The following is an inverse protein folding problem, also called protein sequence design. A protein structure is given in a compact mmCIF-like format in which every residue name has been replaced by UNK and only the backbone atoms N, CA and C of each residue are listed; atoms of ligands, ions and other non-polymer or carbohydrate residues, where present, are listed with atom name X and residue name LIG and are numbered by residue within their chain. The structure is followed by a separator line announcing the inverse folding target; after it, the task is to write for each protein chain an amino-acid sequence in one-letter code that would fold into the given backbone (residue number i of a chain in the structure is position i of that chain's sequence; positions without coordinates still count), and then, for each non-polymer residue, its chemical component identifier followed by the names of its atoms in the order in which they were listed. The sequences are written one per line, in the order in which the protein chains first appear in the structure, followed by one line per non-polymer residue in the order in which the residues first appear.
data_IF_937602487229
#
_entry.id   IF_937602487229
#
_cell.length_a   1.000
_cell.length_b   1.000
_cell.length_c   1.000
_cell.angle_alpha   90.00
_cell.angle_beta   90.00
_cell.angle_gamma   90.00
#
_symmetry.space_group_name_H-M   'P 1'
#
loop_
_entity.id
_entity.type
_entity.pdbx_description
1 polymer ?
#
# COMPACT_ATOMS: atom_id res chain seq x y z
N UNK A 1 -7.61 -31.27 5.24
CA UNK A 1 -7.46 -31.60 6.54
C UNK A 1 -6.42 -30.47 7.14
N UNK A 2 -7.06 -29.40 8.13
CA UNK A 2 -6.08 -28.55 8.80
C UNK A 2 -5.36 -29.80 9.63
N UNK A 3 -4.12 -29.08 10.48
CA UNK A 3 -3.23 -29.84 11.66
C UNK A 3 -3.90 -29.86 12.24
N UNK A 4 -3.79 -30.58 13.44
CA UNK A 4 -4.80 -31.24 14.67
C UNK A 4 -4.95 -30.17 15.42
N UNK A 5 -3.25 -29.44 15.49
CA UNK A 5 -3.12 -28.40 16.41
C UNK A 5 -3.72 -27.15 16.33
N UNK A 6 -4.41 -26.81 15.46
CA UNK A 6 -5.52 -25.80 14.83
C UNK A 6 -7.02 -25.88 15.40
N UNK A 7 -7.08 -27.07 15.77
CA UNK A 7 -8.75 -27.63 16.56
C UNK A 7 -8.90 -27.03 17.78
N UNK A 8 -9.90 -26.79 18.36
CA UNK A 8 -10.46 -26.99 19.13
C UNK A 8 -9.91 -26.15 20.88
N UNK A 9 -9.31 -24.85 20.43
CA UNK A 9 -9.67 -23.83 21.82
C UNK A 9 -10.66 -22.67 20.58
N UNK A 10 -11.99 -22.73 21.33
CA UNK A 10 -12.69 -21.93 21.46
C UNK A 10 -12.18 -20.01 20.78
N UNK A 11 -12.83 -19.30 20.19
CA UNK A 11 -12.72 -17.81 20.06
C UNK A 11 -11.99 -17.39 21.45
N UNK A 12 -10.57 -17.57 21.69
CA UNK A 12 -10.00 -16.54 22.54
C UNK A 12 -10.58 -15.40 22.83
N UNK A 13 -11.37 -14.99 23.35
CA UNK A 13 -12.02 -13.95 24.16
C UNK A 13 -10.90 -13.27 24.18
N UNK A 14 -10.21 -12.27 23.45
CA UNK A 14 -9.71 -11.00 23.55
C UNK A 14 -10.49 -9.76 23.91
N UNK A 15 -10.05 -9.95 25.73
CA UNK A 15 -10.82 -8.87 26.25
C UNK A 15 -10.55 -7.62 25.86
N UNK A 16 -11.52 -7.27 25.31
CA UNK A 16 -11.18 -5.66 25.83
C UNK A 16 -10.56 -4.86 24.60
N UNK A 17 -10.27 -5.19 23.35
CA UNK A 17 -10.45 -4.62 21.88
C UNK A 17 -11.39 -3.80 21.53
N UNK A 18 -10.92 -2.22 21.72
CA UNK A 18 -12.21 -1.63 21.23
C UNK A 18 -12.84 -0.96 19.61
N UNK A 19 -13.74 -1.56 19.40
CA UNK A 19 -13.91 -0.96 17.48
C UNK A 19 -13.38 0.07 17.63
N UNK A 20 -12.71 0.10 16.06
CA UNK A 20 -12.17 1.32 15.13
C UNK A 20 -13.29 2.23 15.72
N UNK A 21 -13.21 3.44 15.57
CA UNK A 21 -14.64 4.70 15.27
C UNK A 21 -15.23 4.09 13.88
N UNK A 22 -16.27 4.84 13.70
CA UNK A 22 -16.75 5.33 12.40
C UNK A 22 -16.00 5.88 11.84
N UNK A 23 -15.63 5.91 10.64
CA UNK A 23 -15.19 7.08 10.09
C UNK A 23 -16.28 8.05 9.62
N UNK A 24 -15.56 9.66 9.45
CA UNK A 24 -16.00 10.44 9.26
C UNK A 24 -15.61 11.88 8.90
N UNK A 25 -16.02 12.83 8.08
CA UNK A 25 -15.09 13.89 7.76
C UNK A 25 -14.62 14.61 9.21
N UNK A 26 -13.00 14.69 9.12
CA UNK A 26 -12.62 15.48 9.69
C UNK A 26 -11.34 16.37 9.40
N UNK A 27 -10.71 17.82 9.71
CA UNK A 27 -9.44 18.39 9.51
C UNK A 27 -9.41 18.83 10.38
N UNK A 28 -8.01 18.63 10.99
CA UNK A 28 -6.85 18.62 11.87
C UNK A 28 -5.88 19.16 11.92
N UNK A 29 -4.89 20.63 12.37
CA UNK A 29 -4.22 21.03 11.73
C UNK A 29 -3.66 21.04 10.32
N UNK A 30 -2.81 20.58 10.08
CA UNK A 30 -1.96 20.01 8.21
C UNK A 30 -2.95 18.82 7.64
N UNK A 31 -3.52 18.55 8.58
CA UNK A 31 -4.25 16.99 7.38
C UNK A 31 -5.95 17.00 7.50
N UNK A 32 -6.46 16.35 6.47
CA UNK A 32 -7.80 15.84 6.74
C UNK A 32 -8.18 14.72 6.31
N UNK A 33 -9.55 13.86 6.55
CA UNK A 33 -9.52 12.20 5.98
C UNK A 33 -9.66 12.87 4.72
N UNK A 34 -9.78 11.40 4.32
CA UNK A 34 -10.13 10.88 2.58
C UNK A 34 -11.62 11.74 2.52
N UNK A 35 -12.08 11.95 3.77
CA UNK A 35 -13.88 12.44 3.00
C UNK A 35 -13.75 13.67 2.87
N UNK A 36 -12.72 14.42 3.02
CA UNK A 36 -13.47 16.04 2.55
C UNK A 36 -12.31 15.78 1.09
N UNK A 37 -11.56 15.19 0.39
CA UNK A 37 -11.41 14.80 -1.08
C UNK A 37 -12.75 13.77 -1.72
N UNK A 38 -13.36 12.84 -0.70
CA UNK A 38 -14.08 11.92 -1.40
C UNK A 38 -15.10 12.61 -2.26
N UNK A 39 -15.51 13.82 -1.16
CA UNK A 39 -16.69 15.32 -2.48
C UNK A 39 -16.57 15.31 -3.97
N UNK A 40 -15.11 15.52 -4.40
CA UNK A 40 -14.73 15.82 -5.77
C UNK A 40 -13.76 14.67 -6.38
N UNK A 41 -13.55 14.10 -5.58
CA UNK A 41 -12.81 12.57 -5.92
C UNK A 41 -13.13 11.38 -6.32
N UNK A 42 -14.38 11.08 -6.01
CA UNK A 42 -15.17 9.78 -6.39
C UNK A 42 -15.90 10.16 -7.38
N UNK A 43 -16.01 8.92 -7.65
CA UNK A 43 -17.22 8.98 -9.34
C UNK A 43 -18.80 9.39 -8.50
N UNK A 44 -19.25 9.61 -9.41
CA UNK A 44 -21.21 9.79 -9.52
C UNK A 44 -21.71 9.31 -10.60
N UNK A 45 -22.77 8.75 -10.19
CA UNK A 45 -23.87 8.37 -11.61
C UNK A 45 -24.32 9.48 -12.68
N UNK A 46 -24.21 10.87 -12.06
CA UNK A 46 -24.54 11.72 -12.44
C UNK A 46 -23.22 12.77 -13.14
N UNK A 47 -21.97 12.25 -12.99
CA UNK A 47 -21.00 12.51 -13.69
C UNK A 47 -20.05 12.04 -14.60
N UNK A 48 -19.96 12.52 -15.86
CA UNK A 48 -18.67 12.20 -16.49
C UNK A 48 -17.32 12.25 -15.77
N UNK A 49 -16.91 12.43 -15.05
CA UNK A 49 -15.71 12.95 -14.83
C UNK A 49 -15.44 11.63 -14.05
N UNK A 50 -13.76 10.85 -14.28
CA UNK A 50 -12.91 10.04 -13.61
C UNK A 50 -13.98 8.60 -14.38
N UNK A 51 -14.08 8.92 -15.81
CA UNK A 51 -14.30 7.61 -16.22
C UNK A 51 -13.75 7.26 -17.05
N UNK A 52 -13.01 6.11 -17.78
CA UNK A 52 -12.18 5.83 -18.92
C UNK A 52 -12.89 5.66 -20.19
N UNK A 53 -12.41 5.42 -21.31
CA UNK A 53 -12.95 5.14 -22.68
C UNK A 53 -14.23 3.99 -22.45
N UNK A 54 -14.60 3.66 -21.44
CA UNK A 54 -15.89 2.50 -21.67
C UNK A 54 -16.73 3.04 -20.50
N UNK A 55 -16.19 4.17 -20.25
CA UNK A 55 -17.14 4.43 -18.61
C UNK A 55 -16.97 4.29 -17.88
N UNK A 56 -15.87 3.32 -17.33
CA UNK A 56 -15.64 2.20 -16.20
C UNK A 56 -15.17 3.39 -15.11
N UNK A 57 -15.50 3.61 -13.71
CA UNK A 57 -15.48 4.42 -12.29
C UNK A 57 -13.40 4.21 -12.18
N UNK A 58 -13.01 5.74 -12.31
CA UNK A 58 -11.01 5.39 -12.02
C UNK A 58 -10.61 6.51 -11.30
N UNK A 59 -12.24 7.16 -10.48
CA UNK A 59 -11.65 8.45 -9.18
C UNK A 59 -10.67 8.20 -8.41
N UNK A 60 -10.05 8.81 -8.16
CA UNK A 60 -9.08 8.57 -7.21
C UNK A 60 -9.56 7.54 -5.39
N UNK A 61 -10.73 8.66 -4.99
CA UNK A 61 -11.31 8.19 -3.95
C UNK A 61 -11.64 6.71 -4.27
N UNK A 62 -12.53 6.61 -5.27
CA UNK A 62 -13.22 4.99 -5.93
C UNK A 62 -12.55 4.22 -6.02
N UNK A 63 -11.30 4.03 -5.96
CA UNK A 63 -10.39 3.08 -6.62
C UNK A 63 -9.49 2.74 -4.89
N UNK A 64 -9.49 3.72 -4.34
CA UNK A 64 -8.28 3.86 -3.19
C UNK A 64 -9.12 3.27 -1.98
N UNK A 65 -9.92 3.42 -1.86
CA UNK A 65 -10.55 3.12 -0.16
C UNK A 65 -10.37 1.61 -0.11
N UNK A 66 -10.53 0.70 -1.44
CA UNK A 66 -10.23 -0.91 -0.81
C UNK A 66 -9.21 -1.38 -0.80
N UNK A 67 -8.11 0.10 -1.12
CA UNK A 67 -6.49 -0.64 -1.34
C UNK A 67 -6.34 -0.72 -0.01
N UNK A 68 -4.99 -1.69 0.54
CA UNK A 68 -4.43 -1.57 1.88
C UNK A 68 -4.13 -0.54 2.52
N UNK A 69 -3.59 0.66 2.03
CA UNK A 69 -3.48 1.46 2.14
C UNK A 69 -3.78 2.45 3.01
N UNK A 70 -5.45 2.41 2.44
CA UNK A 70 -6.63 2.91 2.96
C UNK A 70 -6.88 2.09 4.36
N UNK A 71 -6.93 0.93 4.50
CA UNK A 71 -6.96 -0.10 5.11
C UNK A 71 -5.78 -0.59 6.19
N UNK A 72 -4.41 0.69 5.55
CA UNK A 72 -3.56 0.08 6.59
C UNK A 72 -3.23 0.38 8.50
N UNK A 73 -4.54 0.94 9.31
CA UNK A 73 -4.83 1.17 10.14
C UNK A 73 -5.83 0.20 10.76
N UNK A 74 -6.47 -0.34 10.19
CA UNK A 74 -7.41 -0.98 10.78
C UNK A 74 -7.09 -3.09 9.79
N UNK A 75 -6.14 -2.69 9.58
CA UNK A 75 -5.60 -4.19 9.52
C UNK A 75 -4.97 -4.97 10.17
N UNK A 76 -5.58 -6.30 10.95
CA UNK A 76 -6.06 -7.09 11.94
C UNK A 76 -4.79 -8.18 12.12
N UNK A 77 -4.11 -8.04 11.19
CA UNK A 77 -2.48 -8.76 11.27
C UNK A 77 -1.65 -8.10 11.13
N UNK A 78 -1.15 -6.75 10.88
CA UNK A 78 -0.54 -5.90 11.37
C UNK A 78 -0.40 -5.61 12.79
N UNK A 79 -2.13 -5.27 13.37
CA UNK A 79 -2.22 -4.65 14.45
C UNK A 79 -2.02 -6.36 15.37
N UNK A 80 -1.96 -7.50 15.36
CA UNK A 80 -1.71 -8.88 15.67
C UNK A 80 -0.12 -8.46 16.06
N UNK A 81 0.52 -8.51 15.04
CA UNK A 81 2.20 -8.15 15.09
C UNK A 81 2.94 -7.38 15.57
N UNK A 82 1.96 -5.98 16.12
CA UNK A 82 2.31 -5.10 16.88
C UNK A 82 2.34 -5.78 17.93
N UNK A 83 1.11 -6.27 18.60
CA UNK A 83 1.02 -6.70 19.94
C UNK A 83 1.59 -7.97 20.06
N UNK A 84 2.15 -8.75 19.33
CA UNK A 84 2.91 -9.76 19.34
C UNK A 84 4.69 -9.37 19.49
N UNK A 85 5.47 -8.32 18.81
CA UNK A 85 6.09 -7.58 19.38
C UNK A 85 6.29 -6.83 20.95
N UNK A 86 5.40 -6.25 20.79
CA UNK A 86 5.14 -5.55 22.39
C UNK A 86 5.40 -6.91 23.52
N UNK A 87 5.02 -8.32 23.25
CA UNK A 87 4.65 -9.11 24.18
C UNK A 87 5.87 -9.43 24.60
N UNK A 88 6.75 -10.04 23.28
CA UNK A 88 8.79 -10.36 23.42
C UNK A 88 9.21 -9.44 23.79
N UNK A 89 9.38 -7.63 23.69
CA UNK A 89 9.94 -6.79 24.18
C UNK A 89 9.29 -5.30 24.57
N UNK A 90 8.54 -6.01 26.38
CA UNK A 90 7.50 -5.14 26.60
C UNK A 90 7.98 -3.76 26.68
N UNK A 91 9.30 -3.40 27.28
CA UNK A 91 10.17 -2.39 27.84
C UNK A 91 10.25 -1.83 26.21
N UNK A 92 10.42 -1.88 24.82
CA UNK A 92 10.74 -1.36 24.11
C UNK A 92 8.90 -0.75 23.58
N UNK A 93 8.05 -0.89 24.44
CA UNK A 93 6.62 -0.78 23.60
C UNK A 93 6.45 0.60 22.78
N UNK A 94 6.52 1.47 23.27
CA UNK A 94 6.67 3.13 23.27
C UNK A 94 7.33 3.04 21.95
N UNK A 95 8.28 2.70 21.89
CA UNK A 95 9.15 2.67 20.39
C UNK A 95 8.31 2.10 19.13
N UNK A 96 7.87 0.67 19.47
CA UNK A 96 7.92 -0.05 18.84
C UNK A 96 6.62 0.22 18.03
N UNK A 97 4.92 0.64 18.70
CA UNK A 97 3.91 1.28 18.54
C UNK A 97 4.27 2.30 17.34
N UNK A 98 5.27 3.30 18.34
CA UNK A 98 5.16 4.68 17.56
C UNK A 98 6.20 4.06 15.88
N UNK A 99 7.43 3.37 16.02
CA UNK A 99 7.35 2.75 14.10
C UNK A 99 6.79 2.55 13.32
N UNK A 100 5.59 1.58 14.08
CA UNK A 100 4.52 0.85 13.05
C UNK A 100 3.28 1.73 12.74
N UNK A 101 3.47 2.38 13.73
CA UNK A 101 2.35 3.94 13.15
C UNK A 101 2.61 4.70 12.02
N UNK A 102 3.90 5.21 12.17
CA UNK A 102 4.53 5.89 11.24
C UNK A 102 4.17 5.84 10.12
N UNK A 103 4.06 4.57 9.28
CA UNK A 103 3.70 3.93 8.54
C UNK A 103 1.70 3.68 8.05
N UNK A 104 1.53 2.94 9.40
CA UNK A 104 0.30 2.69 9.81
C UNK A 104 -1.06 3.64 9.70
N UNK A 105 -0.32 4.51 10.39
CA UNK A 105 -1.30 5.77 10.27
C UNK A 105 -0.99 7.23 10.81
N UNK A 106 0.21 7.09 9.71
CA UNK A 106 1.10 7.97 9.35
C UNK A 106 0.54 9.65 9.90
N UNK A 107 -0.99 10.30 9.32
CA UNK A 107 -1.36 11.27 9.50
C UNK A 107 -1.25 11.81 10.92
N UNK A 108 -1.54 11.01 11.76
CA UNK A 108 -1.75 11.48 13.02
C UNK A 108 -0.50 11.35 13.84
N UNK A 109 0.77 10.65 13.79
CA UNK A 109 1.82 10.75 13.86
C UNK A 109 2.83 11.69 13.13
N UNK A 110 2.33 12.18 12.25
CA UNK A 110 2.81 13.36 11.52
C UNK A 110 3.09 14.65 12.24
N UNK A 111 1.24 14.37 12.47
CA UNK A 111 0.76 15.77 13.26
C UNK A 111 1.03 15.73 14.53
N UNK A 112 1.48 14.65 15.57
CA UNK A 112 1.66 15.02 16.69
C UNK A 112 3.47 14.90 17.05
N UNK A 113 4.44 14.90 15.69
CA UNK A 113 5.48 15.05 15.32
C UNK A 113 5.88 16.62 15.48
N UNK A 114 5.13 16.98 14.26
CA UNK A 114 4.87 18.86 13.63
C UNK A 114 4.31 19.41 14.93
N UNK A 115 3.83 19.00 15.84
CA UNK A 115 3.10 20.06 17.06
C UNK A 115 4.39 19.85 18.55
N UNK A 116 5.18 19.24 18.19
CA UNK A 116 6.43 18.79 19.37
C UNK A 116 5.43 18.02 20.30
N UNK A 117 4.87 16.95 20.07
CA UNK A 117 4.09 16.06 20.63
C UNK A 117 4.67 14.71 20.72
N UNK A 118 4.37 13.90 22.26
CA UNK A 118 4.73 12.34 22.19
C UNK A 118 4.05 11.72 20.87
N UNK A 119 4.44 10.98 20.68
CA UNK A 119 4.17 9.70 19.47
C UNK A 119 2.95 9.18 20.60
N UNK A 120 2.05 9.28 19.52
CA UNK A 120 0.77 8.14 20.28
C UNK A 120 0.93 7.01 19.87
N UNK A 121 0.16 6.07 20.88
CA UNK A 121 0.01 4.70 20.83
C UNK A 121 -0.86 4.00 19.73
N UNK A 122 -1.14 2.67 19.60
CA UNK A 122 -1.89 2.10 19.27
C UNK A 122 -3.60 2.16 19.50
N UNK A 123 -3.19 2.87 20.53
CA UNK A 123 -4.72 2.79 21.23
C UNK A 123 -5.63 3.65 20.79
N UNK A 124 -5.21 5.05 20.18
CA UNK A 124 -5.60 5.77 19.31
C UNK A 124 -6.31 5.38 18.06
N UNK A 125 -6.25 4.11 17.58
CA UNK A 125 -6.99 3.79 16.44
C UNK A 125 -8.43 3.42 17.15
N UNK A 126 -8.49 3.18 18.19
CA UNK A 126 -10.10 3.02 18.96
C UNK A 126 -10.56 4.51 19.35
N UNK A 127 -10.11 5.59 19.41
CA UNK A 127 -10.82 6.62 19.68
C UNK A 127 -10.98 7.45 19.07
N UNK A 128 -12.43 7.77 19.09
CA UNK A 128 -13.67 8.71 17.94
C UNK A 128 -12.94 9.86 18.50
N UNK A 129 -11.99 10.40 18.81
CA UNK A 129 -11.26 12.12 18.38
C UNK A 129 -11.02 12.52 16.84
N UNK A 130 -10.53 13.97 16.38
CA UNK A 130 -10.26 14.09 14.99
C UNK A 130 -8.78 13.53 15.14
N UNK A 131 -7.80 13.01 16.00
CA UNK A 131 -6.51 12.48 15.66
C UNK A 131 -6.88 10.98 15.59
N UNK A 132 -7.81 10.40 16.41
CA UNK A 132 -8.18 8.82 16.27
C UNK A 132 -8.50 8.80 14.83
N UNK A 133 -9.25 9.95 14.30
CA UNK A 133 -10.02 9.48 12.79
C UNK A 133 -8.58 9.73 11.79
N UNK A 134 -7.68 10.69 11.67
CA UNK A 134 -6.74 10.50 11.12
C UNK A 134 -5.91 9.68 10.67
N UNK A 135 -5.99 9.11 12.25
CA UNK A 135 -5.27 7.34 12.40
C UNK A 135 -5.76 6.56 11.71
N UNK A 136 -6.73 6.46 12.04
CA UNK A 136 -7.96 5.24 10.96
C UNK A 136 -7.83 5.09 9.75
N UNK A 137 -7.57 6.73 9.10
CA UNK A 137 -7.65 6.56 7.54
C UNK A 137 -6.61 6.29 6.87
N UNK A 138 -5.85 5.66 7.80
CA UNK A 138 -4.33 5.16 7.32
C UNK A 138 -3.79 5.88 5.92
N UNK A 139 -3.30 5.34 5.21
CA UNK A 139 -2.01 6.34 4.10
C UNK A 139 -3.08 6.87 3.03
N UNK A 140 -3.41 8.10 3.66
CA UNK A 140 -4.60 8.98 2.96
C UNK A 140 -4.42 9.74 1.83
N UNK A 141 -5.04 10.70 1.38
CA UNK A 141 -4.86 11.81 0.04
C UNK A 141 -3.89 12.84 0.73
N UNK A 142 -4.37 13.58 2.25
CA UNK A 142 -3.79 14.48 2.31
C UNK A 142 -2.10 14.33 2.78
N UNK A 143 -1.74 13.31 3.17
CA UNK A 143 -0.70 12.43 3.71
C UNK A 143 0.27 12.49 2.36
N UNK A 144 -0.12 12.07 1.30
CA UNK A 144 0.90 11.53 0.08
C UNK A 144 1.23 12.41 -0.37
N UNK A 145 -0.20 13.57 -0.76
CA UNK A 145 0.18 14.68 -1.60
C UNK A 145 0.72 15.86 -0.99
N UNK A 146 0.59 16.29 0.18
CA UNK A 146 1.58 17.10 1.21
C UNK A 146 3.13 16.26 1.36
N UNK A 147 3.84 15.36 1.22
CA UNK A 147 4.94 15.04 1.25
C UNK A 147 6.27 15.92 0.22
N UNK A 148 6.98 16.73 1.16
CA UNK A 148 7.70 17.74 0.13
C UNK A 148 8.67 16.87 -0.81
N UNK A 149 9.53 17.22 -1.70
CA UNK A 149 10.60 16.47 -2.47
C UNK A 149 11.94 16.39 -1.70
N UNK A 150 11.88 17.02 -0.35
CA UNK A 150 13.38 17.28 0.16
C UNK A 150 13.43 16.26 0.64
N UNK A 151 15.04 15.55 0.19
CA UNK A 151 15.46 14.51 0.81
C UNK A 151 14.89 13.42 0.52
N UNK A 152 14.36 12.78 -0.65
CA UNK A 152 13.57 12.03 -0.57
C UNK A 152 14.04 10.27 -1.41
N UNK A 153 14.35 9.46 -1.57
CA UNK A 153 15.20 8.70 -1.49
C UNK A 153 16.60 8.33 -1.20
N UNK A 154 16.79 9.38 0.12
CA UNK A 154 18.02 9.17 0.75
C UNK A 154 17.30 8.70 2.20
N UNK A 155 18.31 8.00 2.81
CA UNK A 155 18.50 7.47 4.47
C UNK A 155 17.79 8.25 5.24
N UNK A 156 18.00 9.41 4.87
CA UNK A 156 16.82 10.47 6.05
C UNK A 156 15.24 10.31 5.88
N UNK A 157 15.14 10.22 4.28
CA UNK A 157 13.86 9.85 3.89
C UNK A 157 12.97 8.46 4.60
N UNK A 158 13.41 7.51 4.71
CA UNK A 158 12.99 5.98 4.89
C UNK A 158 12.68 5.59 6.25
N UNK A 159 11.92 4.57 6.65
CA UNK A 159 10.91 4.69 8.15
C UNK A 159 10.08 5.61 7.97
N UNK A 160 9.73 6.53 6.83
CA UNK A 160 8.25 7.51 6.79
C UNK A 160 9.27 8.77 7.34
N UNK A 161 10.72 9.08 7.03
CA UNK A 161 11.30 9.95 7.17
C UNK A 161 11.24 11.44 6.26
N UNK A 162 9.32 11.33 5.54
CA UNK A 162 9.35 11.74 5.18
C UNK A 162 8.68 13.61 5.38
N UNK A 163 9.31 14.88 4.70
CA UNK A 163 9.04 15.89 5.47
C UNK A 163 7.61 16.37 4.59
N UNK A 164 6.96 17.59 5.97
CA UNK A 164 5.71 18.11 5.46
C UNK A 164 5.95 19.40 5.45
N UNK A 165 5.49 20.03 4.50
CA UNK A 165 5.75 21.68 4.63
C UNK A 165 4.73 22.54 5.44
N UNK A 166 4.86 23.64 6.13
CA UNK A 166 4.23 24.21 6.46
C UNK A 166 3.00 25.13 6.02
N UNK A 167 2.99 25.34 4.99
CA UNK A 167 1.47 25.26 3.83
C UNK A 167 0.82 24.31 3.91
N UNK A 168 -0.35 24.25 3.41
CA UNK A 168 -1.46 23.15 2.99
C UNK A 168 -1.49 22.94 1.24
N UNK A 169 -0.69 22.74 1.12
CA UNK A 169 0.25 22.42 -0.62
C UNK A 169 -0.01 20.78 -0.79
N UNK A 170 -1.11 20.67 -2.00
CA UNK A 170 -1.29 19.42 -2.45
C UNK A 170 -0.43 19.35 -3.60
N UNK A 171 0.31 18.29 -3.90
CA UNK A 171 1.16 18.44 -4.60
C UNK A 171 1.07 17.03 -6.11
N UNK A 172 0.57 17.62 -7.06
CA UNK A 172 0.11 16.43 -8.11
C UNK A 172 1.12 16.49 -9.46
N UNK A 173 1.18 15.46 -10.44
CA UNK A 173 1.58 15.44 -11.47
C UNK A 173 1.21 16.80 -12.58
N UNK A 174 0.27 17.19 -12.99
CA UNK A 174 -0.58 17.77 -13.78
C UNK A 174 -0.08 19.15 -13.74
N UNK A 175 0.65 19.60 -14.63
CA UNK A 175 0.77 21.53 -14.90
C UNK A 175 -0.80 22.13 -14.55
N UNK A 176 -0.78 23.66 -14.37
CA UNK A 176 -1.81 24.47 -14.58
C UNK A 176 -3.17 23.69 -13.54
N UNK A 177 -3.18 23.44 -11.95
CA UNK A 177 -3.84 22.81 -11.56
C UNK A 177 -4.72 23.92 -10.91
N UNK A 178 -5.97 23.68 -10.96
CA UNK A 178 -7.27 24.66 -10.94
C UNK A 178 -7.09 24.97 -9.27
N UNK A 179 -6.74 25.39 -8.72
CA UNK A 179 -6.38 26.04 -7.62
C UNK A 179 -7.69 26.72 -7.13
N UNK A 180 -8.58 27.61 -7.50
CA UNK A 180 -9.75 28.28 -7.00
C UNK A 180 -10.41 27.70 -6.29
N UNK A 181 -11.47 26.66 -6.90
CA UNK A 181 -12.68 25.27 -6.24
C UNK A 181 -11.98 24.75 -5.44
N UNK A 182 -10.42 23.87 -5.29
CA UNK A 182 -10.15 23.59 -4.39
C UNK A 182 -9.55 24.17 -2.79
N UNK A 183 -8.93 25.30 -2.92
CA UNK A 183 -8.59 26.21 -1.85
C UNK A 183 -10.11 26.83 -1.15
N UNK A 184 -11.35 26.93 -2.12
CA UNK A 184 -12.63 27.25 -1.28
C UNK A 184 -12.77 26.15 -0.66
N UNK A 185 -13.27 24.73 -1.32
CA UNK A 185 -13.32 23.77 -0.68
C UNK A 185 -12.91 23.10 0.34
N UNK A 186 -11.59 22.91 -0.06
CA UNK A 186 -10.99 22.41 1.08
C UNK A 186 -9.62 23.13 1.99
N UNK A 187 -9.51 23.94 1.79
CA UNK A 187 -8.58 25.22 1.97
C UNK A 187 -6.71 24.16 1.89
N UNK A 188 -7.08 23.57 0.76
CA UNK A 188 -5.73 23.04 0.41
C UNK A 188 -5.33 23.98 -0.91
N UNK A 189 -3.79 24.27 -1.42
CA UNK A 189 -3.72 24.80 -2.54
C UNK A 189 -2.82 23.93 -3.65
N UNK A 190 -3.45 23.18 -4.31
CA UNK A 190 -2.98 22.36 -5.31
C UNK A 190 -1.67 22.70 -6.13
N UNK A 191 -0.26 22.05 -6.11
CA UNK A 191 0.77 22.21 -6.45
C UNK A 191 1.42 21.45 -7.52
N UNK A 192 1.63 21.86 -9.00
CA UNK A 192 2.38 20.89 -9.76
C UNK A 192 3.86 20.36 -9.32
N UNK A 193 4.19 18.72 -9.41
CA UNK A 193 5.22 18.55 -8.82
C UNK A 193 5.48 17.02 -9.07
N UNK A 194 7.17 17.29 -9.93
CA UNK A 194 7.30 16.06 -10.65
C UNK A 194 7.58 14.65 -9.82
N UNK A 195 7.88 15.16 -8.42
CA UNK A 195 8.02 13.91 -7.27
C UNK A 195 7.21 13.15 -7.48
N UNK A 196 5.84 13.07 -7.48
CA UNK A 196 4.88 12.40 -7.44
C UNK A 196 4.69 11.36 -8.60
N UNK A 197 5.83 11.15 -9.11
CA UNK A 197 5.19 10.55 -10.04
C UNK A 197 6.60 9.39 -9.87
N UNK A 198 7.45 9.46 -9.22
CA UNK A 198 9.04 9.26 -8.73
C UNK A 198 8.41 8.01 -7.66
N UNK A 199 9.57 6.83 -7.79
CA UNK A 199 9.41 5.68 -6.96
C UNK A 199 9.91 6.01 -5.51
N UNK A 200 10.99 6.85 -5.59
CA UNK A 200 11.26 8.01 -3.79
C UNK A 200 10.21 8.41 -3.04
N UNK A 201 9.35 8.45 -3.65
CA UNK A 201 7.80 8.98 -2.78
C UNK A 201 7.52 8.05 -1.79
N UNK A 202 7.57 6.44 -2.51
CA UNK A 202 6.93 5.12 -2.10
C UNK A 202 7.94 5.06 -1.48
N UNK A 203 8.99 5.07 -1.77
CA UNK A 203 10.63 4.61 -0.67
C UNK A 203 10.31 5.61 0.72
N UNK A 204 9.66 6.41 0.73
CA UNK A 204 9.65 6.83 2.34
C UNK A 204 8.94 5.63 3.56
N UNK A 205 8.16 4.87 3.01
CA UNK A 205 7.39 4.13 3.89
C UNK A 205 7.48 3.04 3.21
N UNK A 206 8.17 2.55 2.27
CA UNK A 206 8.52 0.73 1.34
C UNK A 206 10.06 1.26 1.48
N UNK A 207 10.31 1.32 2.22
CA UNK A 207 11.82 0.70 2.95
C UNK A 207 12.07 1.49 4.77
N UNK A 208 12.04 0.28 5.26
CA UNK A 208 12.21 0.49 6.60
C UNK A 208 13.19 0.03 7.34
N UNK A 209 13.73 0.55 7.86
CA UNK A 209 15.46 0.87 8.36
C UNK A 209 15.09 0.75 10.27
N UNK A 210 15.44 -0.39 10.69
CA UNK A 210 15.10 -0.90 11.91
C UNK A 210 16.74 -1.06 13.01
N UNK A 211 16.29 -1.13 14.14
CA UNK A 211 17.53 -1.96 14.90
C UNK A 211 17.24 -3.47 15.04
N UNK A 212 17.92 -4.18 15.13
CA UNK A 212 17.58 -5.47 15.57
C UNK A 212 17.86 -6.14 16.61
N UNK A 213 16.98 -6.21 17.77
CA UNK A 213 17.42 -6.50 19.55
C UNK A 213 17.01 -7.92 19.32
N UNK A 214 18.02 -8.17 20.47
CA UNK A 214 17.66 -9.56 20.82
C UNK A 214 16.64 -9.67 22.11
N UNK A 215 16.13 -10.55 22.98
CA UNK A 215 15.29 -11.19 23.89
C UNK A 215 15.37 -9.95 25.28
N UNK A 216 16.94 -9.47 25.12
CA UNK A 216 17.10 -8.35 26.63
C UNK A 216 16.48 -6.89 26.06
N UNK A 217 16.50 -6.79 25.09
CA UNK A 217 16.01 -5.34 24.63
C UNK A 217 17.39 -4.78 23.82
N UNK A 218 18.46 -5.84 24.03
CA UNK A 218 20.32 -4.86 23.58
C UNK A 218 20.15 -5.00 21.75
N UNK A 219 20.48 -4.01 21.42
CA UNK A 219 20.71 -4.02 19.83
C UNK A 219 21.67 -4.68 19.65
N UNK A 220 21.45 -5.34 18.84
CA UNK A 220 22.48 -6.52 18.35
C UNK A 220 22.93 -6.26 16.64
N UNK A 221 22.17 -5.43 15.85
CA UNK A 221 22.06 -5.39 14.84
C UNK A 221 21.86 -3.49 14.48
N UNK A 222 22.85 -2.63 14.20
CA UNK A 222 22.28 -1.39 14.06
C UNK A 222 21.23 -0.86 13.01
N UNK A 223 21.55 -1.83 11.84
CA UNK A 223 20.82 -1.54 10.30
C UNK A 223 20.13 -3.00 9.84
N UNK A 224 18.95 -3.22 10.31
CA UNK A 224 18.25 -4.33 9.63
C UNK A 224 16.98 -3.69 8.69
N UNK A 225 17.37 -4.42 7.67
CA UNK A 225 16.31 -3.75 6.20
C UNK A 225 15.11 -4.77 6.84
N UNK A 226 13.95 -3.90 7.38
CA UNK A 226 12.92 -5.48 7.45
C UNK A 226 11.93 -4.80 6.29
N UNK A 227 12.02 -4.01 5.82
CA UNK A 227 11.02 -3.73 4.32
C UNK A 227 12.54 -3.38 3.36
N UNK A 228 12.48 -3.64 2.18
CA UNK A 228 13.05 -3.23 1.37
C UNK A 228 12.86 -3.21 0.01
N UNK A 229 11.23 -3.00 -0.13
CA UNK A 229 11.21 -3.25 -1.47
C UNK A 229 11.65 -1.99 -2.61
N UNK A 230 11.78 -0.69 -2.12
CA UNK A 230 12.11 0.40 -3.22
C UNK A 230 13.81 -0.23 -3.04
N UNK A 231 15.11 -1.00 -2.37
CA UNK A 231 15.99 -1.23 -2.90
C UNK A 231 15.88 -2.53 -3.58
N UNK A 232 14.56 -3.58 -3.62
CA UNK A 232 14.35 -4.44 -4.59
C UNK A 232 14.21 -3.65 -6.34
N UNK A 233 13.60 -2.69 -6.36
CA UNK A 233 13.29 -2.15 -7.39
C UNK A 233 14.14 -1.10 -7.84
N UNK A 234 15.00 -0.74 -6.86
CA UNK A 234 16.54 0.06 -7.23
C UNK A 234 17.63 -0.99 -8.21
N UNK A 235 17.43 -2.20 -7.98
CA UNK A 235 18.33 -3.58 -8.00
C UNK A 235 17.80 -4.62 -9.30
N UNK A 236 16.90 -3.54 -9.93
CA UNK A 236 15.95 -4.36 -11.20
C UNK A 236 16.06 -3.56 -12.27
N UNK A 237 15.78 -3.98 -13.04
CA UNK A 237 15.55 -3.54 -14.66
C UNK A 237 14.86 -2.28 -14.96
N UNK A 238 14.01 -2.49 -13.77
CA UNK A 238 12.76 -1.34 -13.50
C UNK A 238 13.39 0.46 -13.18
N UNK A 239 14.53 -0.39 -12.59
CA UNK A 239 15.59 1.35 -11.67
C UNK A 239 15.70 2.44 -13.05
N UNK A 240 14.56 3.61 -12.74
CA UNK A 240 14.32 4.74 -13.62
C UNK A 240 15.86 5.41 -12.82
N UNK A 241 16.05 5.86 -11.67
CA UNK A 241 17.11 6.37 -11.25
C UNK A 241 18.75 6.35 -11.59
N UNK A 242 18.87 5.55 -12.55
CA UNK A 242 20.15 4.84 -13.39
C UNK A 242 20.79 6.14 -14.07
N UNK A 243 21.96 6.72 -14.36
CA UNK A 243 22.07 7.69 -15.42
C UNK A 243 21.76 7.43 -17.09
N UNK A 244 21.28 5.79 -17.24
CA UNK A 244 21.01 5.21 -18.51
C UNK A 244 19.83 4.39 -18.09
N UNK A 245 18.48 4.76 -17.83
CA UNK A 245 17.67 3.58 -17.61
C UNK A 245 17.62 2.61 -18.76
N UNK A 246 17.09 1.76 -18.51
CA UNK A 246 16.55 0.73 -19.37
C UNK A 246 15.85 0.69 -20.17
N UNK A 247 15.55 0.10 -20.85
CA UNK A 247 14.02 0.03 -22.06
C UNK A 247 12.49 -0.33 -21.22
N UNK A 248 12.94 -1.40 -19.96
CA UNK A 248 11.66 -1.75 -18.90
C UNK A 248 11.76 -0.68 -17.80
N UNK A 249 12.17 -0.13 -17.53
CA UNK A 249 12.17 1.21 -16.64
C UNK A 249 11.06 1.80 -16.53
N UNK A 250 10.55 1.61 -14.80
CA UNK A 250 9.16 2.42 -14.99
C UNK A 250 9.42 2.26 -13.15
N UNK A 251 8.44 3.28 -12.99
CA UNK A 251 8.33 4.21 -11.77
C UNK A 251 7.30 2.89 -10.64
N UNK A 252 7.48 2.91 -9.61
CA UNK A 252 6.22 2.32 -8.32
C UNK A 252 4.97 2.45 -9.62
N UNK A 253 4.57 3.91 -9.27
CA UNK A 253 3.30 4.20 -9.85
C UNK A 253 2.97 3.59 -11.26
N UNK A 254 4.14 3.74 -11.55
CA UNK A 254 3.89 2.97 -13.71
C UNK A 254 2.58 1.50 -13.19
N UNK A 255 3.36 0.76 -11.96
CA UNK A 255 2.41 -0.42 -12.04
C UNK A 255 1.45 -0.36 -11.07
N UNK A 256 1.55 0.15 -10.05
CA UNK A 256 0.44 0.73 -8.47
C UNK A 256 -0.35 1.46 -9.41
N UNK A 257 0.05 2.41 -9.97
CA UNK A 257 -1.49 3.54 -10.36
C UNK A 257 -1.23 3.97 -11.59
N UNK A 258 -1.24 2.42 -12.56
CA UNK A 258 -1.36 2.63 -14.06
C UNK A 258 -2.23 3.84 -14.72
N UNK A 259 -1.68 3.99 -15.18
CA UNK A 259 -2.26 5.38 -16.23
C UNK A 259 -3.16 4.69 -17.76
N UNK A 260 -3.14 3.79 -17.55
CA UNK A 260 -4.07 3.10 -18.74
C UNK A 260 -5.38 2.56 -18.01
N UNK A 261 -6.33 2.39 -18.70
CA UNK A 261 -7.59 1.38 -18.51
C UNK A 261 -7.27 0.03 -18.56
N UNK A 262 -8.26 -1.13 -18.19
CA UNK A 262 -8.41 -2.91 -17.94
C UNK A 262 -7.43 -3.23 -19.82
N UNK A 263 -7.95 -2.34 -20.57
CA UNK A 263 -7.49 -2.69 -21.81
C UNK A 263 -6.75 -1.97 -22.78
N UNK A 264 -5.57 -1.40 -21.74
CA UNK A 264 -4.69 -0.88 -22.38
C UNK A 264 -4.62 0.43 -22.71
N UNK A 265 -5.75 0.79 -22.45
CA UNK A 265 -6.04 2.59 -23.56
C UNK A 265 -5.29 3.85 -22.27
N UNK A 266 -4.79 4.44 -22.70
CA UNK A 266 -4.38 5.88 -22.10
C UNK A 266 -5.60 6.95 -21.52
N UNK A 267 -5.62 7.07 -19.84
CA UNK A 267 -6.96 7.26 -19.65
C UNK A 267 -6.73 8.84 -19.60
N UNK A 268 -7.76 9.56 -19.91
CA UNK A 268 -7.88 10.88 -20.41
C UNK A 268 -9.40 11.23 -19.91
N UNK A 269 -9.37 12.10 -18.67
CA UNK A 269 -10.42 12.51 -17.73
C UNK A 269 -10.52 13.71 -16.77
N UNK A 270 -11.70 13.93 -16.65
CA UNK A 270 -11.83 15.40 -15.59
C UNK A 270 -11.33 14.73 -14.25
N UNK A 271 -10.56 15.24 -13.51
CA UNK A 271 -9.81 14.93 -12.29
C UNK A 271 -10.63 14.96 -11.03
N UNK A 272 -12.19 16.22 -11.34
CA UNK A 272 -13.00 16.09 -9.92
C UNK A 272 -14.40 16.73 -10.71
N UNK A 273 -15.18 16.19 -9.81
CA UNK A 273 -17.12 16.47 -10.08
C UNK A 273 -17.18 17.79 -8.96
N UNK A 274 -18.32 17.76 -9.12
CA UNK A 274 -18.90 18.99 -7.70
C UNK A 274 -19.45 18.33 -6.67
N UNK A 275 -18.85 18.65 -5.43
CA UNK A 275 -19.89 18.12 -4.59
C UNK A 275 -21.24 17.28 -4.40
N UNK A 276 -21.76 17.55 -5.31
CA UNK A 276 -23.58 17.45 -5.39
C UNK A 276 -23.98 16.08 -6.76
N UNK A 277 -22.49 15.79 -7.09
CA UNK A 277 -22.19 14.97 -8.03
C UNK A 277 -22.32 15.02 -9.40
N UNK A 278 -22.60 16.41 -9.77
CA UNK A 278 -22.68 16.41 -11.38
C UNK A 278 -21.12 16.97 -11.99
N UNK A 279 -20.97 16.90 -13.23
CA UNK A 279 -19.96 16.77 -13.81
C UNK A 279 -19.25 18.65 -13.94
N UNK A 280 -17.96 19.19 -13.23
CA UNK A 280 -17.62 20.20 -13.63
C UNK A 280 -16.67 20.27 -14.42
N UNK A 281 -16.81 21.52 -15.37
CA UNK A 281 -15.73 21.40 -16.56
C UNK A 281 -14.90 22.01 -16.15
N UNK A 282 -14.09 21.26 -15.85
CA UNK A 282 -12.32 21.22 -15.54
C UNK A 282 -11.95 20.64 -16.65
N UNK A 283 -10.31 21.33 -17.23
CA UNK A 283 -9.90 20.65 -18.23
C UNK A 283 -9.55 19.00 -17.77
N UNK A 284 -9.49 18.49 -19.17
CA UNK A 284 -9.12 17.08 -18.86
C UNK A 284 -7.84 17.26 -18.72
N UNK A 285 -7.46 16.29 -18.42
CA UNK A 285 -6.20 15.44 -17.63
C UNK A 285 -5.38 14.29 -18.31
N UNK A 286 -4.31 14.02 -18.83
CA UNK A 286 -3.61 13.07 -19.57
C UNK A 286 -2.25 13.22 -18.74
N UNK A 287 -1.30 12.38 -18.58
CA UNK A 287 -1.98 11.07 -17.91
C UNK A 287 -2.72 11.06 -16.64
N UNK A 288 -3.55 9.95 -16.47
CA UNK A 288 -4.39 9.98 -15.35
C UNK A 288 -3.89 8.70 -14.97
N UNK A 289 -3.75 8.98 -13.23
CA UNK A 289 -3.20 7.53 -12.41
C UNK A 289 -4.51 6.62 -12.19
N UNK A 290 -4.63 5.80 -12.25
CA UNK A 290 -5.31 4.83 -11.59
C UNK A 290 -5.20 4.21 -9.75
N UNK A 291 -5.85 4.68 -8.63
CA UNK A 291 -4.83 4.62 -7.18
C UNK A 291 -5.65 3.60 -7.31
N UNK A 292 -5.08 2.22 -7.46
CA UNK A 292 -5.29 0.81 -7.48
C UNK A 292 -4.18 0.86 -6.00
N UNK A 293 -3.24 0.84 -6.33
CA UNK A 293 -2.34 0.66 -5.10
C UNK A 293 -2.43 -0.95 -4.80
N UNK A 294 -2.28 -1.70 -5.56
CA UNK A 294 -2.49 -3.33 -5.63
C UNK A 294 -1.03 -3.91 -5.86
N UNK A 295 -1.45 -4.75 -4.51
CA UNK A 295 0.12 -5.75 -4.67
C UNK A 295 -0.63 -7.54 -4.49
N UNK A 296 0.30 -8.12 -4.17
CA UNK A 296 -0.07 -9.46 -4.16
C UNK A 296 -1.22 -9.85 -2.64
N UNK A 297 -1.61 -8.95 -1.94
CA UNK A 297 -2.29 -9.48 -0.90
C UNK A 297 -4.38 -9.33 -1.08
N UNK A 298 -4.59 -10.46 -0.98
CA UNK A 298 -5.63 -10.81 -1.65
C UNK A 298 -6.86 -11.21 0.19
N UNK A 299 -5.50 -11.51 0.51
CA UNK A 299 -6.67 -11.87 1.93
C UNK A 299 -7.07 -11.76 3.16
N UNK A 300 -5.99 -10.43 3.03
CA UNK A 300 -6.44 -8.95 4.53
C UNK A 300 -7.38 -8.23 4.14
N UNK A 301 -7.82 -7.92 2.36
CA UNK A 301 -8.71 -7.25 2.10
C UNK A 301 -10.30 -8.02 2.08
N UNK A 302 -10.09 -9.45 1.53
CA UNK A 302 -10.96 -10.44 2.04
C UNK A 302 -11.76 -10.19 3.30
N UNK A 303 -10.75 -10.44 4.67
CA UNK A 303 -11.09 -10.56 6.02
C UNK A 303 -11.61 -8.98 6.25
N UNK A 304 -11.36 -7.70 6.10
CA UNK A 304 -11.65 -6.69 6.30
C UNK A 304 -13.10 -6.50 5.32
N UNK A 305 -13.54 -7.45 4.74
CA UNK A 305 -14.72 -7.22 3.73
C UNK A 305 -15.78 -7.79 4.68
N UNK A 306 -15.56 -9.43 4.59
CA UNK A 306 -16.07 -10.29 5.65
C UNK A 306 -16.05 -10.21 6.93
N UNK A 307 -15.58 -9.31 7.56
CA UNK A 307 -15.64 -8.59 9.00
C UNK A 307 -15.95 -7.13 9.29
N UNK A 308 -16.97 -6.44 7.84
CA UNK A 308 -16.98 -4.80 8.20
C UNK A 308 -17.70 -4.60 9.57
N UNK A 309 -18.32 -5.29 9.94
CA UNK A 309 -18.71 -4.63 11.19
C UNK A 309 -18.21 -4.79 12.12
N UNK A 310 -17.07 -5.54 12.77
CA UNK A 310 -16.24 -5.22 14.06
C UNK A 310 -14.62 -4.48 12.91
N UNK A 311 -14.01 -4.42 12.24
CA UNK A 311 -13.42 -3.96 11.21
C UNK A 311 -13.64 -2.15 11.10
N UNK A 312 -14.51 -2.10 10.32
CA UNK A 312 -15.55 -1.00 10.45
C UNK A 312 -14.54 -0.10 9.07
N UNK A 313 -13.95 -0.92 8.22
CA UNK A 313 -13.46 -0.41 7.18
C UNK A 313 -14.23 0.77 6.14
N UNK A 314 -13.37 1.73 5.49
CA UNK A 314 -14.20 2.72 4.91
C UNK A 314 -14.92 2.45 3.38
N UNK A 315 -14.72 1.31 2.54
CA UNK A 315 -14.68 0.75 1.66
C UNK A 315 -16.21 -0.25 1.87
N UNK A 316 -16.55 -0.19 0.63
CA UNK A 316 -17.74 -0.77 0.50
C UNK A 316 -17.92 -2.63 0.33
N UNK A 317 -18.26 -3.44 0.49
CA UNK A 317 -17.88 -4.42 0.01
C UNK A 317 -17.83 -4.88 -1.29
N UNK A 318 -18.53 -4.23 -2.74
CA UNK A 318 -17.89 -4.17 -3.45
C UNK A 318 -16.43 -3.67 -4.14
N UNK A 319 -16.35 -2.44 -3.47
CA UNK A 319 -14.93 -1.83 -3.52
C UNK A 319 -13.70 -3.03 -2.98
N UNK A 320 -13.83 -3.89 -2.26
CA UNK A 320 -13.03 -4.62 -1.59
C UNK A 320 -12.93 -5.81 -3.13
N UNK A 321 -14.24 -6.34 -3.34
CA UNK A 321 -14.43 -7.65 -4.33
C UNK A 321 -13.37 -6.91 -5.65
N UNK A 322 -13.46 -5.61 -6.11
CA UNK A 322 -12.50 -5.08 -7.42
C UNK A 322 -11.05 -5.07 -6.56
N UNK A 323 -10.60 -4.56 -6.21
CA UNK A 323 -9.60 -4.31 -5.14
C UNK A 323 -8.84 -5.92 -5.32
N UNK A 324 -9.61 -6.92 -4.52
CA UNK A 324 -9.11 -8.63 -4.68
C UNK A 324 -8.72 -9.20 -5.98
N UNK A 325 -10.07 -8.83 -7.06
CA UNK A 325 -10.07 -9.34 -8.00
C UNK A 325 -8.74 -8.49 -9.09
N UNK A 326 -8.06 -7.41 -8.68
CA UNK A 326 -7.02 -6.75 -9.73
C UNK A 326 -5.73 -7.19 -8.29
N UNK A 327 -6.34 -7.60 -7.86
CA UNK A 327 -4.72 -8.16 -6.96
C UNK A 327 -4.59 -9.58 -7.84
N UNK A 328 -5.19 -10.37 -7.87
CA UNK A 328 -5.49 -11.41 -8.49
C UNK A 328 -4.76 -11.49 -10.20
N UNK A 329 -5.79 -10.40 -10.84
CA UNK A 329 -5.30 -9.47 -12.01
C UNK A 329 -3.75 -9.85 -12.36
N UNK A 330 -2.75 -8.80 -11.12
CA UNK A 330 -1.82 -8.55 -11.45
C UNK A 330 -1.20 -9.70 -10.76
N UNK A 331 -1.06 -10.52 -10.06
CA UNK A 331 -0.50 -11.97 -9.54
C UNK A 331 -0.29 -12.80 -10.60
N UNK A 332 -1.57 -12.75 -11.42
CA UNK A 332 -1.70 -13.42 -12.69
C UNK A 332 -1.15 -13.21 -13.83
N UNK A 333 -0.87 -12.13 -14.25
CA UNK A 333 -0.85 -11.33 -15.69
C UNK A 333 0.88 -10.71 -15.17
N UNK A 334 1.30 -10.24 -14.53
CA UNK A 334 1.90 -9.38 -14.36
C UNK A 334 3.46 -9.93 -13.52
N UNK A 335 2.94 -11.00 -12.76
CA UNK A 335 4.27 -11.31 -11.22
C UNK A 335 4.95 -12.45 -11.78
N UNK A 336 4.68 -13.42 -12.44
CA UNK A 336 5.39 -14.54 -12.67
C UNK A 336 5.04 -15.23 -14.01
N UNK A 337 5.64 -16.17 -14.76
CA UNK A 337 4.96 -16.87 -15.95
C UNK A 337 5.81 -18.08 -15.76
N UNK A 338 4.72 -18.92 -15.49
CA UNK A 338 4.77 -20.40 -15.77
C UNK A 338 5.01 -21.62 -17.17
N UNK A 339 6.03 -21.88 -17.04
CA UNK A 339 6.16 -22.39 -17.99
C UNK A 339 5.98 -24.45 -18.14
N UNK A 340 5.48 -25.25 -18.51
CA UNK A 340 5.95 -26.68 -18.26
C UNK A 340 6.25 -26.80 -19.91
N UNK A 341 7.75 -28.14 -19.28
CA UNK A 341 8.43 -28.40 -20.71
C UNK A 341 8.55 -30.32 -20.67
N UNK A 342 8.56 -30.71 -21.39
CA UNK A 342 9.23 -32.40 -21.88
C UNK A 342 8.66 -33.47 -20.97
N UNK A 343 7.28 -33.22 -20.69
CA UNK A 343 6.40 -34.59 -19.80
C UNK A 343 6.55 -35.91 -20.59
N UNK A 344 7.21 -36.27 -19.92
CA UNK A 344 7.85 -37.42 -20.46
C UNK A 344 7.46 -38.56 -19.08
N UNK A 345 6.39 -40.12 -20.04
CA UNK A 345 6.23 -40.93 -18.93
C UNK A 345 7.29 -42.14 -18.93
N UNK A 346 7.15 -42.91 -17.79
CA UNK A 346 8.63 -43.53 -17.69
C UNK A 346 8.14 -44.34 -16.63
N UNK A 347 8.26 -45.66 -16.58
CA UNK A 347 8.14 -46.79 -15.22
C UNK A 347 6.93 -46.12 -13.94
N UNK A 348 6.05 -45.63 -14.62
CA UNK A 348 4.90 -45.14 -14.00
C UNK A 348 5.04 -43.53 -13.05
N UNK A 349 5.83 -43.35 -13.77
CA UNK A 349 6.39 -41.63 -13.15
C UNK A 349 6.55 -40.68 -14.32
N UNK A 350 6.16 -39.71 -13.85
CA UNK A 350 5.64 -38.73 -14.88
C UNK A 350 6.78 -37.60 -14.86
N UNK A 351 7.53 -36.96 -14.98
CA UNK A 351 8.48 -36.33 -15.32
C UNK A 351 8.13 -35.32 -16.68
N UNK A 352 8.61 -33.95 -15.77
CA UNK A 352 8.56 -33.01 -16.59
C UNK A 352 9.34 -31.83 -15.78
N UNK A 353 9.77 -30.43 -16.66
CA UNK A 353 10.40 -29.51 -16.53
C UNK A 353 9.59 -27.94 -16.36
N UNK A 354 9.65 -27.54 -15.06
CA UNK A 354 8.70 -26.41 -14.72
C UNK A 354 10.33 -25.38 -14.34
N UNK A 355 9.01 -24.38 -15.62
CA UNK A 355 10.00 -23.14 -15.88
C UNK A 355 9.23 -21.99 -15.13
N UNK A 356 9.88 -21.13 -14.16
CA UNK A 356 9.04 -20.28 -13.46
C UNK A 356 9.92 -18.88 -13.23
N UNK A 357 9.57 -17.62 -14.78
CA UNK A 357 10.17 -16.33 -15.07
C UNK A 357 9.09 -15.69 -13.94
N UNK A 358 10.23 -14.79 -13.48
CA UNK A 358 9.88 -13.23 -12.15
C UNK A 358 9.76 -12.40 -12.97
N UNK A 359 8.55 -11.79 -13.44
CA UNK A 359 8.37 -10.27 -14.00
C UNK A 359 8.15 -8.88 -13.46
N UNK A 360 8.31 -9.54 -12.05
CA UNK A 360 8.14 -8.38 -11.46
C UNK A 360 9.50 -7.75 -11.01
N UNK A 361 10.92 -8.08 -10.36
CA UNK A 361 11.68 -8.42 -9.98
C UNK A 361 12.78 -8.91 -11.37
N UNK A 362 12.95 -9.14 -12.15
CA UNK A 362 13.91 -9.05 -13.03
C UNK A 362 15.39 -8.36 -12.48
N UNK A 363 15.95 -9.07 -11.85
CA UNK A 363 17.30 -8.56 -11.21
C UNK A 363 18.11 -8.88 -12.51
N UNK A 364 19.11 -8.35 -12.62
CA UNK A 364 20.20 -8.12 -13.73
C UNK A 364 20.80 -9.58 -14.02
N UNK A 365 20.81 -10.71 -12.75
CA UNK A 365 21.00 -11.95 -13.11
C UNK A 365 19.76 -12.51 -12.84
N UNK A 366 19.25 -13.70 -14.07
CA UNK A 366 18.29 -14.62 -13.78
C UNK A 366 18.83 -15.56 -13.37
N UNK A 367 18.46 -15.73 -12.00
CA UNK A 367 18.49 -16.78 -11.10
C UNK A 367 17.64 -17.62 -11.64
N UNK A 368 18.20 -18.77 -12.02
CA UNK A 368 17.73 -20.02 -12.35
C UNK A 368 16.79 -20.54 -11.64
N UNK A 369 15.92 -20.88 -11.65
CA UNK A 369 15.45 -21.45 -9.72
C UNK A 369 14.74 -22.32 -10.94
N UNK A 370 15.38 -23.48 -10.26
CA UNK A 370 15.24 -24.95 -10.64
C UNK A 370 14.49 -25.70 -9.67
N UNK A 371 13.15 -25.46 -9.62
CA UNK A 371 11.96 -26.19 -8.74
C UNK A 371 12.24 -27.68 -8.72
N UNK A 372 13.02 -28.46 -7.81
CA UNK A 372 12.78 -29.78 -7.86
C UNK A 372 11.27 -29.83 -6.55
N UNK A 373 10.15 -31.02 -7.56
CA UNK A 373 9.02 -31.14 -6.46
C UNK A 373 9.17 -32.45 -5.68
N UNK A 374 9.05 -32.97 -4.92
CA UNK A 374 9.45 -34.51 -4.17
C UNK A 374 8.35 -35.58 -4.32
N UNK A 375 8.53 -36.51 -4.75
CA UNK A 375 7.23 -37.81 -4.83
C UNK A 375 6.53 -38.05 -3.26
N UNK A 376 5.85 -38.79 -3.06
CA UNK A 376 4.57 -38.97 -2.16
C UNK A 376 5.45 -40.07 -1.04
N UNK A 377 7.03 -40.47 -1.32
CA UNK A 377 7.85 -40.75 -0.57
C UNK A 377 8.57 -40.05 0.30
N UNK A 378 8.89 -38.58 0.06
CA UNK A 378 9.90 -37.58 0.94
C UNK A 378 11.20 -37.43 0.62
N UNK A 379 11.40 -38.15 -0.47
CA UNK A 379 12.58 -37.34 -1.07
C UNK A 379 12.38 -35.87 -1.58
N UNK A 380 13.47 -35.09 -1.30
CA UNK A 380 13.17 -33.77 -1.88
C UNK A 380 13.11 -33.85 -3.51
N UNK A 381 12.24 -32.81 -3.76
CA UNK A 381 12.32 -32.95 -5.20
C UNK A 381 12.69 -31.18 -5.30
N UNK A 382 12.75 -30.40 -3.80
CA UNK A 382 13.56 -29.00 -3.86
C UNK A 382 14.49 -29.16 -2.43
N UNK A 383 15.48 -28.32 -3.18
CA UNK A 383 16.56 -28.12 -2.47
C UNK A 383 16.02 -27.40 -1.19
N UNK A 384 15.80 -27.31 0.17
CA UNK A 384 15.49 -26.45 1.30
C UNK A 384 16.29 -24.96 1.19
N UNK A 385 17.31 -24.75 0.53
CA UNK A 385 17.83 -23.52 0.56
C UNK A 385 17.04 -22.73 -0.51
N UNK A 386 15.92 -22.41 -1.24
CA UNK A 386 15.56 -21.92 -2.12
C UNK A 386 14.46 -21.39 -1.73
N UNK A 387 13.12 -21.30 -0.37
CA UNK A 387 12.84 -20.91 0.02
C UNK A 387 12.64 -20.01 0.63
N UNK A 388 13.58 -18.64 0.71
CA UNK A 388 13.93 -17.53 1.35
C UNK A 388 13.55 -16.61 -0.30
N UNK A 389 12.28 -16.76 -0.49
CA UNK A 389 11.75 -15.46 -1.09
C UNK A 389 10.84 -14.94 0.09
N UNK A 390 11.36 -13.76 0.37
CA UNK A 390 10.45 -12.99 1.18
C UNK A 390 9.32 -13.03 0.77
N UNK A 391 8.06 -13.63 1.04
CA UNK A 391 6.91 -13.23 0.87
C UNK A 391 6.38 -12.24 2.18
N UNK A 392 7.04 -11.14 2.13
CA UNK A 392 5.99 -10.15 2.52
C UNK A 392 5.65 -9.21 1.30
N UNK A 393 4.54 -9.59 1.53
CA UNK A 393 3.49 -8.46 0.75
C UNK A 393 2.91 -7.79 1.65
N UNK A 394 3.07 -6.75 1.75
CA UNK A 394 2.66 -5.68 2.38
C UNK A 394 1.53 -4.76 1.15
#
# INVERSE_FOLDING_TARGET
PLPAWLGSKGPVEVQGERKPPVSREVSDGRFASSWLCEMCHSNAETSIAMLDEKKRFVGPFTLWQGSMMANSARDPFWRAAVSAEVKVLPMHKATIEATCMKCHAPMAMAEAHLNGEKAPGIHLLTEDTNRGQLAIDGVSCTLCHQIRPDGLGTDASYTAGFVIGDKKEIFGPHKDPLADPMVRMSAFTPVAATHMTQSKLCATCHTVITEGRNLKGEVVREHFAEQSPYFEWRNSVFNTELDKPGPDAADCQSCHMPVTSEDGVPIKTRLARTPNGRTYDAPLREPFGRHLFVGGNTLIPAILRDNADELRPLASREAFDFTIQAARDQLQQSTARLGISGPARSNGKVTFGVKLENLIHRVFDPARLDIEIKDRFGKPVVPREWFLVPLFVV
#
